data_IF_612024864471
#
_entry.id   IF_612024864471
#
_cell.length_a   1.000
_cell.length_b   1.000
_cell.length_c   1.000
_cell.angle_alpha   90.00
_cell.angle_beta   90.00
_cell.angle_gamma   90.00
#
_symmetry.space_group_name_H-M   'P 1'
#
loop_
_entity.id
_entity.type
_entity.pdbx_description
1 polymer ?
#
# COMPACT_ATOMS: atom_id res chain seq x y z
N UNK A 1 12.01 9.06 4.00
CA UNK A 1 13.08 9.84 4.27
C UNK A 1 13.26 10.33 5.34
N UNK A 2 11.68 10.47 5.93
CA UNK A 2 12.19 11.22 7.25
C UNK A 2 12.27 10.15 8.36
N UNK A 3 11.87 9.33 8.21
CA UNK A 3 12.24 7.72 9.52
C UNK A 3 13.47 7.82 9.05
N UNK A 4 13.91 7.81 8.27
CA UNK A 4 15.67 7.53 8.01
C UNK A 4 16.59 8.74 8.52
N UNK A 5 15.92 9.36 8.37
CA UNK A 5 16.54 11.04 9.29
C UNK A 5 16.59 10.88 10.54
N UNK A 6 15.36 10.12 10.94
CA UNK A 6 15.28 10.11 12.43
C UNK A 6 16.25 9.32 13.10
N UNK A 7 16.64 9.88 14.51
CA UNK A 7 17.55 8.96 15.28
C UNK A 7 16.53 7.68 16.18
N UNK A 8 16.51 7.00 15.51
CA UNK A 8 15.69 5.48 15.42
C UNK A 8 16.48 4.52 15.82
N UNK A 9 16.54 3.51 17.04
CA UNK A 9 16.75 1.95 16.97
C UNK A 9 16.49 1.15 16.26
N UNK A 10 14.91 1.18 15.72
CA UNK A 10 14.44 0.35 14.84
C UNK A 10 14.05 0.84 13.27
N UNK A 11 14.76 1.60 12.65
CA UNK A 11 13.89 2.32 11.43
C UNK A 11 13.19 1.18 10.78
N UNK A 12 13.26 -0.35 10.46
CA UNK A 12 12.59 -1.00 9.84
C UNK A 12 11.21 -1.05 10.97
N UNK A 13 10.92 -1.21 11.99
CA UNK A 13 10.04 -1.49 12.74
C UNK A 13 9.17 -0.27 12.84
N UNK A 14 9.72 0.68 12.97
CA UNK A 14 9.02 2.32 12.66
C UNK A 14 8.93 2.77 11.42
N UNK A 15 9.62 2.12 9.96
CA UNK A 15 8.77 2.55 9.09
C UNK A 15 7.18 1.78 8.99
N UNK A 16 7.36 0.24 9.24
CA UNK A 16 6.49 -0.51 8.98
C UNK A 16 4.87 -0.06 10.07
N UNK A 17 5.31 0.24 11.22
CA UNK A 17 4.73 1.60 12.24
C UNK A 17 3.61 2.28 11.49
N UNK A 18 4.50 3.20 11.19
CA UNK A 18 4.02 4.36 9.64
C UNK A 18 3.23 3.76 8.84
N UNK A 19 3.02 2.76 8.19
CA UNK A 19 2.37 2.77 7.32
C UNK A 19 1.28 1.71 7.55
N UNK A 20 1.05 1.24 8.80
CA UNK A 20 -0.25 0.66 9.49
C UNK A 20 -0.66 1.54 9.54
N UNK A 21 -0.42 2.80 10.24
CA UNK A 21 -1.61 3.65 10.25
C UNK A 21 -1.82 4.15 8.83
N UNK A 22 -1.64 4.14 7.93
CA UNK A 22 -2.01 4.48 6.57
C UNK A 22 -3.37 3.80 6.48
N UNK A 23 -3.07 2.28 6.67
CA UNK A 23 -4.17 1.26 6.51
C UNK A 23 -5.31 1.58 7.09
N UNK A 24 -4.89 2.09 8.55
CA UNK A 24 -6.04 1.96 9.74
C UNK A 24 -6.85 3.08 9.53
N UNK A 25 -6.08 4.33 8.60
CA UNK A 25 -6.97 5.53 8.07
C UNK A 25 -7.80 5.46 6.94
N UNK A 26 -7.38 4.23 6.53
CA UNK A 26 -8.10 3.93 5.30
C UNK A 26 -9.34 3.65 5.68
N UNK A 27 -9.55 2.39 6.69
CA UNK A 27 -10.34 1.98 7.15
C UNK A 27 -11.37 2.69 7.97
N UNK A 28 -10.67 3.81 8.70
CA UNK A 28 -11.60 4.69 9.19
C UNK A 28 -12.38 5.91 8.15
N UNK A 29 -12.07 6.08 7.00
CA UNK A 29 -12.22 6.73 6.23
C UNK A 29 -12.98 6.32 5.31
N UNK A 30 -13.02 5.03 4.97
CA UNK A 30 -14.44 3.80 4.34
C UNK A 30 -15.37 3.52 5.20
N UNK A 31 -14.94 3.59 6.68
CA UNK A 31 -16.46 3.42 7.44
C UNK A 31 -17.53 4.57 7.64
N UNK A 32 -16.57 5.98 8.11
CA UNK A 32 -17.13 6.89 8.50
C UNK A 32 -17.85 7.65 7.12
N UNK A 33 -17.07 7.54 5.61
CA UNK A 33 -17.82 8.16 4.67
C UNK A 33 -19.04 7.28 4.00
N UNK A 34 -19.10 5.50 4.45
CA UNK A 34 -19.95 4.78 4.11
C UNK A 34 -21.24 5.09 4.94
N UNK A 35 -20.69 5.36 6.09
CA UNK A 35 -21.86 5.79 6.99
C UNK A 35 -22.37 7.05 7.03
N UNK A 36 -21.58 7.87 6.84
CA UNK A 36 -22.05 9.10 6.11
C UNK A 36 -23.26 9.03 4.99
N UNK A 37 -22.73 8.63 3.87
CA UNK A 37 -23.73 8.77 2.76
C UNK A 37 -24.74 7.92 3.12
N UNK A 38 -24.83 7.10 4.11
CA UNK A 38 -26.24 6.23 4.15
C UNK A 38 -27.37 6.80 4.76
N UNK A 39 -26.62 7.42 6.23
CA UNK A 39 -27.47 8.76 6.83
C UNK A 39 -28.06 9.72 5.99
N UNK A 40 -27.18 10.50 5.44
CA UNK A 40 -27.09 12.02 4.78
C UNK A 40 -27.40 12.02 3.30
N UNK A 41 -27.38 10.61 2.84
CA UNK A 41 -27.78 10.70 1.16
C UNK A 41 -26.81 10.42 0.47
N UNK A 42 -26.57 10.28 -1.08
CA UNK A 42 -25.30 10.30 -1.84
C UNK A 42 -24.90 11.71 -1.82
N UNK A 43 -25.96 12.56 -2.25
CA UNK A 43 -25.98 13.99 -2.63
C UNK A 43 -24.90 14.73 -1.95
N UNK A 44 -24.74 14.32 -0.32
CA UNK A 44 -24.24 14.92 0.66
C UNK A 44 -22.16 14.63 0.29
N UNK A 45 -21.93 13.99 -1.02
CA UNK A 45 -20.32 13.42 -0.84
C UNK A 45 -19.42 14.43 -1.05
N UNK A 46 -19.76 15.67 -1.23
CA UNK A 46 -18.96 17.10 -1.20
C UNK A 46 -18.81 17.59 -0.21
N UNK A 47 -19.92 17.75 1.12
CA UNK A 47 -19.47 18.02 2.50
C UNK A 47 -18.52 17.00 3.12
N UNK A 48 -18.74 15.86 2.80
CA UNK A 48 -17.79 14.67 3.09
C UNK A 48 -16.33 15.11 2.70
N UNK A 49 -16.10 15.23 1.37
CA UNK A 49 -14.87 15.66 1.02
C UNK A 49 -14.30 17.00 1.32
N UNK A 50 -14.97 18.07 1.79
CA UNK A 50 -15.02 18.75 2.34
C UNK A 50 -14.22 19.13 3.53
N UNK A 51 -15.13 17.89 4.45
CA UNK A 51 -14.37 18.00 5.63
C UNK A 51 -13.14 17.18 6.22
N UNK A 52 -13.36 15.99 4.79
CA UNK A 52 -11.80 15.51 4.75
C UNK A 52 -10.51 15.88 4.66
N UNK A 53 -10.88 17.16 3.90
CA UNK A 53 -9.83 18.34 3.58
C UNK A 53 -9.51 19.32 4.53
N UNK A 54 -10.11 19.13 5.67
CA UNK A 54 -9.27 19.78 6.68
C UNK A 54 -8.26 18.78 7.62
N UNK A 55 -8.08 17.62 6.97
CA UNK A 55 -6.85 16.78 7.70
C UNK A 55 -5.78 17.02 7.32
N UNK A 56 -5.56 17.26 5.64
CA UNK A 56 -3.86 17.43 5.32
C UNK A 56 -4.13 19.18 5.89
N UNK A 57 -5.15 19.77 5.42
CA UNK A 57 -4.81 21.06 6.10
C UNK A 57 -4.11 21.05 7.83
N UNK A 58 -5.06 20.64 8.59
CA UNK A 58 -4.23 20.68 9.90
C UNK A 58 -2.90 19.86 9.94
N UNK A 59 -2.56 18.69 8.78
CA UNK A 59 -1.61 18.63 9.30
C UNK A 59 -0.46 19.31 8.40
N UNK A 60 -0.44 20.04 7.62
CA UNK A 60 0.79 21.02 7.01
C UNK A 60 0.73 22.31 8.11
N UNK A 61 -0.78 22.52 8.71
CA UNK A 61 -0.13 23.48 10.08
C UNK A 61 0.52 22.52 10.82
N UNK A 62 0.48 21.32 11.07
CA UNK A 62 1.25 20.75 12.22
C UNK A 62 2.73 20.42 12.09
N UNK A 63 3.23 20.28 10.15
CA UNK A 63 3.90 19.99 9.62
C UNK A 63 5.18 21.29 10.07
N UNK A 64 4.22 22.51 9.84
CA UNK A 64 4.81 23.67 9.61
C UNK A 64 6.01 24.50 11.04
N UNK A 65 5.97 23.47 11.80
CA UNK A 65 6.20 23.56 13.59
C UNK A 65 7.03 22.52 14.28
N UNK A 66 7.19 21.37 13.34
CA UNK A 66 7.98 20.20 13.44
C UNK A 66 9.38 20.26 12.82
N UNK A 67 10.32 20.10 13.62
CA UNK A 67 11.83 19.52 13.35
C UNK A 67 11.64 19.00 12.35
N UNK A 68 12.07 19.04 11.07
CA UNK A 68 13.13 18.20 10.01
C UNK A 68 13.84 17.89 10.19
N UNK A 69 14.83 16.66 10.70
CA UNK A 69 16.20 16.79 10.34
C UNK A 69 16.63 16.56 9.12
N UNK A 70 17.55 16.93 8.75
CA UNK A 70 18.16 16.35 7.48
C UNK A 70 18.97 15.10 7.63
N UNK A 71 18.49 14.19 6.20
CA UNK A 71 19.52 13.10 6.03
C UNK A 71 20.61 13.83 6.15
N UNK A 72 21.73 13.23 6.75
CA UNK A 72 23.30 13.52 6.69
C UNK A 72 23.76 12.71 5.76
N UNK A 73 23.99 13.73 4.89
CA UNK A 73 24.84 13.38 3.29
C UNK A 73 25.91 11.93 3.84
N UNK A 74 25.18 10.60 3.60
CA UNK A 74 26.39 10.03 3.94
C UNK A 74 27.28 10.24 2.79
N UNK A 75 28.61 10.60 3.34
CA UNK A 75 29.62 10.60 2.17
C UNK A 75 29.61 9.62 1.12
N UNK A 76 29.37 9.69 0.05
CA UNK A 76 29.10 8.62 -0.99
C UNK A 76 28.36 7.99 -1.52
N UNK A 77 27.21 9.16 -1.60
CA UNK A 77 25.85 8.21 -2.52
C UNK A 77 25.78 8.43 -3.79
N UNK A 78 25.55 7.01 -4.03
CA UNK A 78 25.83 6.60 -5.40
C UNK A 78 24.91 7.77 -6.89
N UNK A 79 25.96 8.17 -7.76
CA UNK A 79 25.13 8.76 -8.73
C UNK A 79 24.62 8.24 -9.43
N UNK A 80 23.27 8.65 -10.19
CA UNK A 80 22.04 8.26 -10.19
C UNK A 80 22.53 7.17 -11.89
N UNK A 81 22.98 7.62 -12.22
CA UNK A 81 23.95 6.95 -13.83
C UNK A 81 24.11 5.57 -13.54
N UNK A 82 24.92 5.59 -12.28
CA UNK A 82 25.47 4.04 -12.02
C UNK A 82 24.24 3.20 -11.29
N UNK A 83 23.30 3.86 -10.76
CA UNK A 83 21.79 3.15 -10.21
C UNK A 83 21.35 2.80 -11.21
N UNK A 84 21.42 3.39 -12.36
CA UNK A 84 20.35 3.37 -13.62
C UNK A 84 21.43 1.75 -14.41
N UNK A 85 22.80 1.80 -14.03
CA UNK A 85 23.37 0.70 -14.48
C UNK A 85 23.53 -0.42 -14.20
N UNK A 86 22.94 -0.52 -13.38
CA UNK A 86 22.84 -1.60 -11.74
C UNK A 86 21.34 -2.61 -12.34
N UNK A 87 21.76 -3.54 -13.07
CA UNK A 87 20.34 -4.69 -13.27
C UNK A 87 19.69 -5.14 -12.04
N UNK A 88 20.18 -5.19 -11.04
CA UNK A 88 19.96 -5.00 -9.32
C UNK A 88 18.43 -4.51 -8.93
N UNK A 89 19.07 -2.94 -9.64
CA UNK A 89 18.26 -1.74 -9.29
C UNK A 89 16.86 -1.40 -10.34
N UNK A 90 17.03 -2.08 -11.40
CA UNK A 90 15.62 -2.11 -12.19
C UNK A 90 14.52 -3.62 -11.74
N UNK A 91 15.25 -4.36 -11.17
CA UNK A 91 14.78 -5.52 -10.50
C UNK A 91 13.71 -5.16 -9.23
N UNK A 92 14.33 -4.30 -8.77
CA UNK A 92 13.89 -3.73 -7.50
C UNK A 92 12.45 -2.56 -7.92
N UNK A 93 12.94 -1.83 -9.18
CA UNK A 93 12.25 -0.97 -9.46
C UNK A 93 11.05 -1.70 -10.04
N UNK A 94 11.01 -2.79 -10.56
CA UNK A 94 9.83 -3.49 -11.16
C UNK A 94 9.20 -4.81 -9.74
N UNK A 95 9.86 -5.18 -8.90
CA UNK A 95 9.09 -5.37 -7.51
C UNK A 95 8.33 -4.27 -7.00
N UNK A 96 8.62 -2.81 -7.15
CA UNK A 96 8.48 -1.97 -6.66
C UNK A 96 6.74 -1.31 -7.36
N UNK A 97 7.08 -1.66 -8.71
CA UNK A 97 6.11 -1.03 -9.40
C UNK A 97 4.97 -2.49 -9.20
N UNK A 98 5.40 -3.82 -9.32
CA UNK A 98 4.65 -5.07 -9.11
C UNK A 98 3.20 -4.59 -7.37
N UNK A 99 4.50 -4.62 -6.42
CA UNK A 99 3.84 -4.17 -5.10
C UNK A 99 2.79 -3.25 -5.11
N UNK A 100 3.27 -2.13 -6.09
CA UNK A 100 1.97 -0.86 -6.31
C UNK A 100 0.80 -1.36 -7.41
N UNK A 101 1.25 -1.73 -8.02
CA UNK A 101 -0.20 -2.51 -8.79
C UNK A 101 -0.61 -3.41 -8.29
N UNK A 102 -0.48 -4.27 -7.70
CA UNK A 102 -1.23 -5.43 -6.89
C UNK A 102 -2.25 -4.71 -6.01
N UNK A 103 -1.11 -4.17 -5.13
CA UNK A 103 -2.01 -3.55 -3.94
C UNK A 103 -2.98 -2.33 -4.37
N UNK A 104 -2.89 -1.21 -5.42
CA UNK A 104 -4.24 -0.64 -5.35
C UNK A 104 -5.29 -1.42 -6.64
N UNK A 105 -4.75 -2.00 -7.43
CA UNK A 105 -5.68 -2.74 -8.33
C UNK A 105 -6.66 -3.39 -7.35
N UNK A 106 -6.53 -3.95 -6.10
CA UNK A 106 -7.64 -4.82 -5.30
C UNK A 106 -7.97 -3.81 -4.69
N UNK A 107 -7.73 -2.92 -3.81
CA UNK A 107 -8.18 -1.62 -2.95
C UNK A 107 -9.11 -1.13 -3.99
N UNK A 108 -8.96 -0.34 -4.94
CA UNK A 108 -10.08 0.33 -5.95
C UNK A 108 -11.01 -0.59 -6.47
N UNK A 109 -10.89 -1.94 -6.72
CA UNK A 109 -11.68 -2.21 -7.62
C UNK A 109 -12.59 -3.57 -6.90
N UNK A 110 -12.04 -3.88 -5.47
CA UNK A 110 -13.15 -4.94 -5.11
C UNK A 110 -14.23 -4.53 -4.58
N UNK A 111 -14.63 -3.00 -3.86
CA UNK A 111 -15.79 -2.75 -4.37
C UNK A 111 -17.13 -2.83 -5.25
N UNK A 112 -16.10 -2.47 -6.66
CA UNK A 112 -17.31 -2.77 -7.95
C UNK A 112 -17.64 -4.10 -7.97
N UNK A 113 -15.88 -5.00 -8.37
CA UNK A 113 -15.74 -6.10 -8.07
C UNK A 113 -17.17 -7.34 -7.07
N UNK A 114 -17.14 -6.46 -6.22
CA UNK A 114 -18.31 -7.31 -5.43
C UNK A 114 -19.68 -7.22 -5.39
N UNK A 115 -19.99 -5.52 -6.12
CA UNK A 115 -21.21 -5.26 -6.57
C UNK A 115 -21.77 -5.88 -8.15
N UNK A 116 -20.98 -5.55 -8.75
CA UNK A 116 -21.56 -6.34 -10.24
C UNK A 116 -20.68 -7.49 -10.37
N UNK A 117 -19.74 -8.18 -9.93
CA UNK A 117 -19.13 -9.34 -10.13
C UNK A 117 -19.71 -10.51 -9.44
N UNK A 118 -20.23 -10.24 -7.91
CA UNK A 118 -20.55 -10.85 -7.06
C UNK A 118 -22.20 -11.26 -6.31
N UNK A 119 -23.01 -9.35 -7.38
CA UNK A 119 -23.68 -9.45 -6.82
C UNK A 119 -24.03 -9.07 -5.15
N UNK A 120 -23.49 -8.25 -4.48
CA UNK A 120 -23.52 -7.74 -2.93
C UNK A 120 -23.77 -6.65 -3.23
N UNK A 121 -24.57 -6.68 -2.42
CA UNK A 121 -24.74 -4.82 -2.39
C UNK A 121 -23.53 -3.85 -1.74
N UNK A 122 -23.78 -2.33 -2.55
CA UNK A 122 -22.75 -1.87 -2.63
C UNK A 122 -21.81 -2.09 -1.09
N UNK A 123 -22.64 -1.42 0.11
CA UNK A 123 -22.48 -1.58 1.65
C UNK A 123 -22.00 -2.86 1.81
N UNK A 124 -21.62 -4.21 1.42
CA UNK A 124 -21.24 -4.93 1.80
C UNK A 124 -19.74 -5.05 0.97
N UNK A 125 -19.64 -4.76 -0.19
CA UNK A 125 -18.85 -4.54 -0.92
C UNK A 125 -17.44 -3.90 -0.17
N UNK A 126 -18.01 -2.47 -0.16
CA UNK A 126 -17.24 -1.53 0.40
C UNK A 126 -16.75 -2.04 1.97
N UNK A 127 -17.50 -2.38 2.80
CA UNK A 127 -17.10 -3.52 4.20
C UNK A 127 -16.22 -4.48 3.73
N UNK A 128 -16.13 -5.51 2.90
CA UNK A 128 -16.09 -6.79 3.05
C UNK A 128 -14.60 -6.79 1.68
N UNK A 129 -14.99 -5.73 0.87
CA UNK A 129 -13.55 -5.97 -0.11
C UNK A 129 -12.79 -5.02 0.58
N UNK A 130 -12.83 -3.45 0.43
CA UNK A 130 -11.94 -2.37 1.08
C UNK A 130 -11.51 -2.53 2.06
N UNK A 131 -12.68 -2.35 3.00
CA UNK A 131 -12.51 -2.23 4.51
C UNK A 131 -11.44 -3.77 5.14
N UNK A 132 -12.25 -4.94 4.45
CA UNK A 132 -11.53 -5.66 5.42
C UNK A 132 -9.97 -6.01 4.53
N UNK A 133 -10.41 -5.98 3.18
CA UNK A 133 -8.21 -5.54 3.01
C UNK A 133 -7.40 -5.17 3.49
N UNK A 134 -8.01 -3.56 3.46
CA UNK A 134 -7.11 -2.59 4.31
C UNK A 134 -6.60 -2.67 5.90
N UNK A 135 -7.98 -3.34 6.46
CA UNK A 135 -7.52 -4.00 8.08
C UNK A 135 -6.32 -5.17 7.81
N UNK A 136 -6.73 -6.08 6.79
CA UNK A 136 -5.61 -7.05 6.78
C UNK A 136 -4.39 -6.78 6.40
N UNK A 137 -4.34 -5.80 5.86
CA UNK A 137 -3.05 -5.35 5.26
C UNK A 137 -2.39 -4.33 6.76
N UNK A 138 -2.83 -3.72 7.27
CA UNK A 138 -2.55 -2.94 8.68
C UNK A 138 -2.00 -3.47 9.64
N UNK A 139 -3.13 -4.69 9.91
CA UNK A 139 -2.89 -6.26 10.67
C UNK A 139 -1.12 -6.45 10.21
N UNK A 140 -0.91 -6.87 8.78
CA UNK A 140 -0.05 -7.60 8.67
C UNK A 140 1.71 -6.55 8.66
N UNK A 141 1.05 -5.34 8.35
CA UNK A 141 2.28 -3.75 8.65
C UNK A 141 2.64 -3.74 10.16
N UNK A 142 1.26 -3.93 10.94
CA UNK A 142 1.60 -3.98 12.65
C UNK A 142 2.39 -5.37 13.04
N UNK A 143 1.59 -6.47 12.43
CA UNK A 143 2.83 -7.33 13.13
C UNK A 143 4.03 -7.63 12.78
N UNK A 144 4.46 -7.22 11.35
CA UNK A 144 5.76 -6.63 10.79
C UNK A 144 6.37 -5.97 12.00
N UNK A 145 6.17 -4.82 12.39
CA UNK A 145 6.81 -4.11 13.15
C UNK A 145 6.92 -4.37 14.57
N UNK A 146 6.03 -5.54 15.46
CA UNK A 146 6.10 -5.83 16.24
C UNK A 146 6.84 -7.71 16.70
N UNK A 147 6.66 -7.98 15.58
CA UNK A 147 7.31 -9.40 15.89
C UNK A 147 9.06 -9.39 15.36
N UNK A 148 9.69 -10.25 16.32
CA UNK A 148 11.39 -9.91 15.38
C UNK A 148 11.37 -11.06 14.79
N UNK A 149 10.84 -11.15 13.25
CA UNK A 149 10.97 -12.21 12.47
C UNK A 149 12.19 -12.42 12.07
N UNK A 150 12.53 -13.90 12.17
CA UNK A 150 14.01 -14.41 12.25
C UNK A 150 14.41 -14.71 10.66
N UNK A 151 13.26 -14.94 10.12
CA UNK A 151 12.68 -14.97 8.46
C UNK A 151 13.51 -14.23 7.64
N UNK A 152 14.79 -13.90 6.54
CA UNK A 152 15.09 -13.70 5.66
C UNK A 152 13.91 -12.41 5.23
N UNK A 153 14.35 -11.11 4.77
CA UNK A 153 13.67 -10.37 3.93
C UNK A 153 13.02 -11.34 2.50
N UNK A 154 13.86 -11.65 1.91
CA UNK A 154 13.73 -12.78 0.77
C UNK A 154 12.80 -13.85 0.85
N UNK A 155 12.79 -14.25 1.69
CA UNK A 155 11.77 -15.15 1.77
C UNK A 155 10.26 -14.69 1.94
N UNK A 156 10.27 -13.79 2.66
CA UNK A 156 9.30 -13.09 3.36
C UNK A 156 8.57 -12.84 2.14
N UNK A 157 8.99 -12.15 1.29
CA UNK A 157 8.95 -11.21 0.30
C UNK A 157 8.58 -12.31 -1.01
N UNK A 158 8.61 -13.77 -0.87
CA UNK A 158 8.65 -14.80 -1.78
C UNK A 158 7.52 -15.32 -1.91
N UNK A 159 7.06 -15.24 0.07
CA UNK A 159 6.03 -15.83 0.94
C UNK A 159 4.72 -15.08 0.16
N UNK A 160 4.87 -13.95 0.43
CA UNK A 160 4.09 -12.87 0.21
C UNK A 160 3.64 -12.42 -0.74
N UNK A 161 4.13 -12.81 -2.01
CA UNK A 161 4.35 -12.63 -3.48
C UNK A 161 3.35 -13.73 -4.08
N UNK A 162 3.74 -15.17 -3.60
CA UNK A 162 2.96 -16.71 -3.80
C UNK A 162 1.72 -16.21 -3.12
N UNK A 163 1.35 -15.80 -1.74
CA UNK A 163 -0.21 -15.73 -1.25
C UNK A 163 -0.78 -14.21 -1.70
N UNK A 164 0.11 -13.69 -2.19
CA UNK A 164 -1.07 -12.79 -3.17
C UNK A 164 -1.05 -12.62 -4.67
N UNK A 165 -0.41 -14.06 -5.10
CA UNK A 165 -0.77 -14.72 -6.63
C UNK A 165 -2.19 -15.20 -6.36
N UNK A 166 -2.08 -16.47 -5.09
CA UNK A 166 -2.93 -17.24 -4.68
C UNK A 166 -4.32 -16.21 -4.36
N UNK A 167 -4.19 -15.27 -3.41
CA UNK A 167 -5.51 -14.45 -3.22
C UNK A 167 -6.38 -14.07 -4.40
N UNK A 168 -5.63 -13.68 -5.65
CA UNK A 168 -6.36 -12.69 -6.54
C UNK A 168 -6.45 -14.37 -7.31
N UNK A 169 -6.19 -15.10 -7.57
CA UNK A 169 -6.87 -16.85 -8.14
C UNK A 169 -7.99 -16.96 -7.73
N UNK A 170 -8.01 -16.92 -6.03
CA UNK A 170 -9.11 -17.20 -5.28
C UNK A 170 -10.20 -16.21 -5.45
N UNK A 171 -9.68 -15.01 -5.41
CA UNK A 171 -10.78 -13.71 -5.82
C UNK A 171 -11.89 -14.12 -7.40
N UNK A 172 -10.71 -14.54 -8.20
CA UNK A 172 -11.44 -14.47 -9.37
C UNK A 172 -11.97 -16.00 -9.51
N UNK A 173 -11.53 -16.75 -8.91
CA UNK A 173 -12.17 -18.39 -9.55
C UNK A 173 -13.05 -19.25 -8.81
N UNK A 174 -13.31 -18.52 -7.36
CA UNK A 174 -14.22 -18.53 -6.43
C UNK A 174 -15.90 -19.11 -6.83
N UNK A 175 -16.53 -20.24 -6.51
CA UNK A 175 -18.00 -20.61 -7.17
C UNK A 175 -19.05 -19.26 -6.10
N UNK A 176 -18.12 -19.05 -4.66
CA UNK A 176 -19.01 -18.43 -4.00
C UNK A 176 -18.70 -16.88 -3.39
N UNK A 177 -19.00 -15.86 -3.20
CA UNK A 177 -19.29 -14.91 -2.80
C UNK A 177 -18.01 -14.42 -1.63
N UNK A 178 -18.62 -15.25 -0.80
CA UNK A 178 -17.59 -14.93 0.39
C UNK A 178 -16.04 -15.61 0.17
N UNK A 179 -16.42 -16.61 -0.78
CA UNK A 179 -14.30 -16.77 -0.93
C UNK A 179 -13.74 -15.77 -1.82
N UNK A 180 -14.55 -15.34 -2.63
CA UNK A 180 -14.17 -14.16 -3.81
C UNK A 180 -13.40 -13.14 -2.40
N UNK A 181 -14.30 -12.89 -1.84
CA UNK A 181 -14.30 -11.67 -0.82
C UNK A 181 -13.17 -11.93 0.33
N UNK A 182 -12.82 -13.37 1.14
CA UNK A 182 -12.00 -13.60 1.38
C UNK A 182 -10.50 -13.95 0.51
N UNK A 183 -10.76 -13.96 -0.60
CA UNK A 183 -9.24 -13.81 -1.57
C UNK A 183 -8.82 -12.42 -1.34
N UNK A 184 -9.79 -11.23 -1.66
CA UNK A 184 -9.66 -9.94 -1.55
C UNK A 184 -9.11 -9.63 0.31
N UNK A 185 -9.38 -9.89 1.21
CA UNK A 185 -8.71 -9.82 2.09
C UNK A 185 -7.68 -10.39 2.66
N UNK A 186 -7.32 -11.24 2.33
CA UNK A 186 -5.85 -12.00 2.04
C UNK A 186 -5.11 -12.01 0.99
N UNK A 187 -5.56 -11.13 -0.13
CA UNK A 187 -4.76 -10.11 -0.86
C UNK A 187 -3.87 -8.88 -0.02
N UNK A 188 -5.09 -8.09 0.55
CA UNK A 188 -4.25 -7.05 1.91
C UNK A 188 -3.62 -7.88 2.51
N UNK A 189 -3.63 -8.18 3.09
CA UNK A 189 -2.26 -9.05 4.21
C UNK A 189 -1.29 -9.36 3.55
N UNK A 190 -1.33 -9.78 2.10
CA UNK A 190 -0.11 -10.05 1.43
C UNK A 190 0.38 -9.23 0.91
N UNK A 191 0.09 -8.21 0.48
CA UNK A 191 0.60 -6.94 -0.23
C UNK A 191 1.02 -5.87 1.05
N UNK A 192 0.60 -6.03 2.12
CA UNK A 192 0.96 -5.21 3.50
C UNK A 192 2.18 -5.19 3.37
N UNK A 193 3.49 -6.58 2.99
CA UNK A 193 4.65 -6.39 3.09
C UNK A 193 5.38 -5.98 2.03
N UNK A 194 4.71 -6.28 1.10
CA UNK A 194 5.67 -5.78 -0.48
C UNK A 194 6.15 -4.50 -0.71
N UNK A 195 5.45 -3.01 -0.05
CA UNK A 195 5.69 -1.92 -0.16
C UNK A 195 7.40 -1.81 0.88
N UNK A 196 7.33 -1.77 2.22
CA UNK A 196 8.02 -1.76 3.10
C UNK A 196 9.00 -2.76 2.71
N UNK A 197 8.73 -3.98 2.40
CA UNK A 197 9.92 -4.78 2.08
C UNK A 197 10.87 -4.59 0.88
N UNK A 198 10.21 -4.04 -0.15
CA UNK A 198 11.20 -3.77 -1.14
C UNK A 198 12.06 -2.55 -0.73
N UNK A 199 11.74 -1.99 0.28
CA UNK A 199 12.62 -0.68 0.97
C UNK A 199 13.58 -1.15 1.38
N UNK A 200 13.20 -2.28 2.32
CA UNK A 200 14.38 -2.23 2.90
C UNK A 200 15.15 -3.46 2.58
N UNK A 201 14.70 -3.99 1.28
CA UNK A 201 15.84 -4.86 0.38
C UNK A 201 16.48 -3.67 -0.43
N UNK A 202 15.83 -2.84 -0.88
CA UNK A 202 17.05 -1.93 -1.42
C UNK A 202 17.98 -0.90 -0.20
N UNK A 203 17.73 -1.12 0.81
CA UNK A 203 18.55 -0.92 1.63
C UNK A 203 19.61 -1.39 2.14
N UNK A 204 19.23 -2.77 2.39
CA UNK A 204 20.47 -3.61 2.79
C UNK A 204 21.10 -4.12 1.42
N UNK A 205 20.57 -4.11 0.31
CA UNK A 205 21.75 -4.67 -0.84
C UNK A 205 22.04 -3.38 -1.87
N UNK A 206 21.98 -2.24 -1.63
CA UNK A 206 22.10 -1.06 -2.22
C UNK A 206 22.63 0.11 -0.85
N UNK A 207 23.05 0.05 -0.13
CA UNK A 207 23.44 0.64 1.02
C UNK A 207 24.29 2.28 0.47
N UNK A 208 24.68 2.16 -0.46
CA UNK A 208 25.48 3.87 -1.07
C UNK A 208 24.46 4.39 -1.75
N UNK A 209 23.07 3.70 -2.07
CA UNK A 209 22.19 4.00 -3.30
C UNK A 209 21.67 5.69 -3.06
N UNK A 210 21.38 5.87 -1.35
CA UNK A 210 20.82 7.28 -1.23
C UNK A 210 19.79 7.70 -1.31
N UNK A 211 18.89 8.99 -1.36
CA UNK A 211 18.03 9.40 -1.32
C UNK A 211 17.47 9.14 -2.63
N UNK A 212 18.21 9.30 -3.91
CA UNK A 212 17.72 9.19 -5.29
C UNK A 212 17.03 7.90 -5.75
N UNK A 213 17.74 6.63 -4.80
CA UNK A 213 17.41 5.16 -5.01
C UNK A 213 15.77 5.16 -4.69
N UNK A 214 15.68 5.52 -3.57
CA UNK A 214 14.35 5.59 -2.95
C UNK A 214 13.22 6.86 -3.63
N UNK A 215 13.99 7.47 -4.17
CA UNK A 215 12.60 8.27 -4.68
C UNK A 215 12.49 7.45 -5.89
N UNK A 216 13.25 7.01 -7.01
CA UNK A 216 12.85 6.46 -8.19
C UNK A 216 12.41 5.11 -7.79
N UNK A 217 12.35 4.07 -6.75
CA UNK A 217 11.54 3.18 -5.82
C UNK A 217 10.29 3.79 -5.79
N UNK A 218 10.06 5.05 -5.19
CA UNK A 218 8.86 5.63 -4.68
C UNK A 218 8.29 5.69 -6.56
N UNK A 219 8.49 6.49 -7.05
CA UNK A 219 8.50 6.82 -8.45
C UNK A 219 7.58 5.43 -9.11
N UNK A 220 8.40 4.25 -9.45
CA UNK A 220 7.95 3.08 -9.58
C UNK A 220 6.82 2.51 -9.45
N UNK A 221 6.57 2.45 -7.87
CA UNK A 221 5.38 2.34 -7.00
C UNK A 221 4.60 3.10 -7.41
N UNK A 222 4.19 4.60 -7.11
CA UNK A 222 2.98 5.53 -7.75
C UNK A 222 2.83 4.97 -9.53
N UNK A 223 3.90 4.54 -10.38
CA UNK A 223 3.33 4.26 -11.74
C UNK A 223 2.36 3.01 -11.70
N UNK A 224 3.01 2.01 -11.23
CA UNK A 224 2.61 0.31 -10.59
C UNK A 224 0.88 0.95 -10.10
N UNK A 225 0.93 1.69 -9.33
CA UNK A 225 -0.18 1.82 -8.17
C UNK A 225 -1.29 2.56 -8.98
N UNK A 226 -1.06 3.55 -10.19
CA UNK A 226 -1.64 4.29 -11.30
C UNK A 226 -2.18 3.25 -12.69
N UNK A 227 -1.38 2.43 -12.85
CA UNK A 227 -1.46 1.73 -14.39
C UNK A 227 -1.68 0.60 -13.48
N UNK A 228 -1.90 -0.11 -12.66
CA UNK A 228 -2.37 -1.47 -12.35
C UNK A 228 -4.35 -1.26 -12.04
N UNK A 229 -4.78 -0.47 -11.97
CA UNK A 229 -6.01 -0.60 -11.57
C UNK A 229 -6.81 0.51 -12.80
N UNK A 230 -5.37 0.87 -13.65
CA UNK A 230 -6.09 1.50 -15.29
C UNK A 230 -6.50 0.19 -16.02
N UNK A 231 -4.99 -0.95 -16.24
CA UNK A 231 -5.64 -1.94 -17.02
C UNK A 231 -6.40 -2.72 -16.53
N UNK A 232 -7.20 -3.38 -15.44
CA UNK A 232 -7.87 -3.63 -15.40
C UNK A 232 -9.20 -3.23 -15.68
N UNK A 233 -9.32 -1.95 -15.21
CA UNK A 233 -10.68 -1.09 -16.16
C UNK A 233 -10.98 -1.20 -17.32
N UNK A 234 -9.81 -1.19 -17.94
CA UNK A 234 -9.98 -1.13 -19.45
C UNK A 234 -10.39 -2.56 -19.79
N UNK A 235 -9.67 -3.47 -19.45
CA UNK A 235 -10.14 -4.76 -19.50
C UNK A 235 -11.32 -4.96 -19.32
N UNK A 236 -11.76 -4.58 -17.91
CA UNK A 236 -13.42 -4.88 -17.58
C UNK A 236 -14.58 -4.41 -18.53
N UNK A 237 -14.07 -2.96 -19.21
CA UNK A 237 -14.98 -2.21 -19.70
C UNK A 237 -14.72 -2.44 -21.24
N UNK A 238 -13.83 -3.59 -21.66
CA UNK A 238 -14.07 -3.93 -23.21
C UNK A 238 -15.11 -5.09 -23.29
N UNK A 239 -15.87 -5.98 -22.11
CA UNK A 239 -16.40 -7.31 -21.94
C UNK A 239 -17.62 -6.63 -21.28
#
# INVERSE_FOLDING_TARGET
PIIEACPAPNKHSLMSLMHSFYCFGTVAVVLVSTLALRIFGSESWRVIAAIWALLPLGNALFFSRVPIYSMTEVHGSMPVKRLLSMPLFWALLMLMFAAGACEMSMSQWASAFAESGLGVSKTVGDLLGVCMFSLLMGIARFLRSRVNVKTSIFSLMIGCGALCAASYLLAALAPHPALALLGCGLCGFSVGILWPGVYSMAGELCPTGGTAMFAFLALAGDIGSSGGPTLIGLIAGSH
#
